data_IF_817684465503
#
_entry.id   IF_817684465503
#
_cell.length_a   1.000
_cell.length_b   1.000
_cell.length_c   1.000
_cell.angle_alpha   90.00
_cell.angle_beta   90.00
_cell.angle_gamma   90.00
#
_symmetry.space_group_name_H-M   'P 1'
#
loop_
_entity.id
_entity.type
_entity.pdbx_description
1 polymer ?
#
# COMPACT_ATOMS: atom_id res chain seq x y z
N UNK A 1 -26.93 24.51 49.51
CA UNK A 1 -26.17 24.81 48.15
C UNK A 1 -24.32 24.98 48.22
N UNK A 2 -23.53 24.21 47.18
CA UNK A 2 -22.95 24.92 46.46
C UNK A 2 -21.67 24.40 47.76
N UNK A 3 -21.20 23.21 47.79
CA UNK A 3 -19.52 23.11 48.42
C UNK A 3 -19.00 23.49 47.09
N UNK A 4 -17.89 24.51 47.12
CA UNK A 4 -16.85 24.52 46.13
C UNK A 4 -15.29 23.94 46.29
N UNK A 5 -15.23 22.70 45.15
CA UNK A 5 -13.88 22.12 45.28
C UNK A 5 -13.07 22.68 44.21
N UNK A 6 -12.01 22.93 45.06
CA UNK A 6 -10.74 23.92 44.03
C UNK A 6 -10.17 22.60 43.96
N UNK A 7 -10.08 22.11 42.30
CA UNK A 7 -9.11 21.53 41.49
C UNK A 7 -7.56 22.43 41.14
N UNK A 8 -6.94 22.19 42.15
CA UNK A 8 -5.22 22.72 41.36
C UNK A 8 -5.39 22.18 40.33
N UNK A 9 -4.96 22.28 38.71
CA UNK A 9 -4.27 21.69 38.23
C UNK A 9 -2.59 22.02 38.13
N UNK A 10 -1.78 20.40 38.28
CA UNK A 10 -0.65 20.50 38.77
C UNK A 10 0.27 20.70 36.68
N UNK A 11 0.88 21.62 36.67
CA UNK A 11 1.49 21.82 35.16
C UNK A 11 2.35 20.69 35.37
N UNK A 12 2.26 19.40 34.50
CA UNK A 12 3.80 19.01 33.77
C UNK A 12 4.10 19.04 32.70
N UNK A 13 5.16 19.60 32.90
CA UNK A 13 6.26 20.30 32.56
C UNK A 13 6.95 19.31 31.82
N UNK A 14 6.66 19.16 30.40
CA UNK A 14 7.65 17.97 29.15
C UNK A 14 8.36 19.07 28.94
N UNK A 15 9.68 18.55 29.36
CA UNK A 15 10.35 19.73 28.87
C UNK A 15 11.26 18.91 27.67
N UNK A 16 10.92 18.94 26.77
CA UNK A 16 11.76 18.41 25.37
C UNK A 16 13.05 19.29 24.93
N UNK A 17 14.18 19.42 25.81
CA UNK A 17 15.52 19.56 25.75
C UNK A 17 16.37 19.15 24.31
N UNK A 18 16.04 19.06 22.77
CA UNK A 18 17.13 18.51 22.69
C UNK A 18 18.46 20.04 22.13
N UNK A 19 19.42 19.91 23.35
CA UNK A 19 20.51 20.94 23.27
C UNK A 19 21.45 20.42 21.62
N UNK A 20 21.37 21.53 20.42
CA UNK A 20 22.59 21.06 19.83
C UNK A 20 23.70 22.22 20.03
N UNK A 21 24.86 20.81 20.14
CA UNK A 21 26.16 21.25 20.59
C UNK A 21 27.40 20.92 19.73
N UNK A 22 27.67 21.61 18.49
CA UNK A 22 28.45 21.51 18.11
C UNK A 22 29.94 21.65 18.68
N UNK A 23 30.84 20.21 18.49
CA UNK A 23 32.28 20.38 18.92
C UNK A 23 33.61 19.29 19.08
N UNK A 24 33.92 18.84 17.60
CA UNK A 24 35.51 18.56 17.45
C UNK A 24 36.37 17.76 19.08
N UNK A 25 36.72 16.98 18.08
CA UNK A 25 38.15 15.89 18.78
C UNK A 25 38.48 14.82 18.81
N UNK A 26 39.35 14.41 17.88
CA UNK A 26 40.23 12.98 17.78
C UNK A 26 41.96 13.54 17.89
N UNK A 27 42.35 12.76 18.36
CA UNK A 27 42.91 11.39 18.91
C UNK A 27 43.61 11.00 20.38
N UNK A 28 43.84 9.88 20.46
CA UNK A 28 44.57 8.82 21.15
C UNK A 28 44.27 7.97 22.69
N UNK A 29 44.11 6.78 22.73
CA UNK A 29 45.17 5.86 21.83
C UNK A 29 46.27 5.34 23.41
N UNK A 30 46.16 3.95 23.51
CA UNK A 30 46.94 2.75 23.81
C UNK A 30 45.78 1.80 24.70
N UNK A 31 46.90 0.34 24.23
CA UNK A 31 46.63 -0.71 24.13
C UNK A 31 46.74 -1.21 26.07
N UNK A 32 46.19 -2.00 26.66
CA UNK A 32 46.56 -3.49 26.40
C UNK A 32 46.48 -4.59 26.72
N UNK A 33 45.47 -5.81 26.67
CA UNK A 33 46.41 -7.15 27.20
C UNK A 33 45.48 -7.73 28.43
N UNK A 34 44.89 -9.05 28.73
CA UNK A 34 45.35 -10.39 27.82
C UNK A 34 44.56 -11.28 28.78
N UNK A 35 44.02 -12.26 27.38
CA UNK A 35 44.23 -14.19 27.71
C UNK A 35 43.32 -14.19 28.81
N UNK A 36 42.09 -15.50 28.68
CA UNK A 36 42.44 -16.90 28.03
C UNK A 36 41.21 -17.61 28.62
N UNK A 37 40.68 -19.07 28.32
CA UNK A 37 41.57 -19.92 27.76
C UNK A 37 40.53 -20.84 27.11
N UNK A 38 40.44 -21.47 26.08
CA UNK A 38 39.43 -22.56 25.56
C UNK A 38 39.88 -24.09 26.28
N UNK A 39 38.90 -24.82 26.43
CA UNK A 39 38.67 -26.20 26.42
C UNK A 39 37.78 -26.79 25.81
N UNK A 40 37.65 -27.68 24.39
CA UNK A 40 36.82 -28.63 24.55
C UNK A 40 36.58 -29.93 24.97
N UNK A 41 35.60 -30.47 24.88
CA UNK A 41 35.44 -31.91 24.75
C UNK A 41 34.18 -32.66 24.31
N UNK A 42 34.54 -34.05 23.52
CA UNK A 42 33.74 -34.68 23.18
C UNK A 42 33.54 -36.00 23.42
N UNK A 43 31.72 -36.20 23.41
CA UNK A 43 31.55 -37.56 22.80
C UNK A 43 31.51 -38.87 23.91
N UNK A 44 30.15 -39.23 24.15
CA UNK A 44 30.36 -40.55 24.07
C UNK A 44 28.55 -41.17 24.05
N UNK A 45 28.33 -42.18 23.49
CA UNK A 45 26.88 -42.90 23.34
C UNK A 45 26.99 -44.01 24.27
N UNK A 46 25.62 -44.68 24.79
CA UNK A 46 25.44 -45.68 25.58
C UNK A 46 24.53 -46.63 25.85
N UNK A 47 23.03 -46.72 24.68
CA UNK A 47 21.89 -47.87 24.94
C UNK A 47 21.01 -48.33 26.17
N UNK A 48 19.86 -48.70 25.43
CA UNK A 48 19.16 -49.20 25.72
C UNK A 48 18.23 -50.15 26.86
N UNK A 49 16.69 -49.81 27.00
CA UNK A 49 16.07 -51.09 27.28
C UNK A 49 14.38 -50.94 27.35
N UNK A 50 13.89 -51.26 26.17
CA UNK A 50 12.49 -52.00 26.04
C UNK A 50 10.81 -51.28 27.18
N UNK A 51 10.12 -50.88 26.85
CA UNK A 51 9.25 -51.28 25.76
C UNK A 51 7.89 -51.31 26.90
N UNK A 52 6.68 -51.44 26.33
CA UNK A 52 4.91 -52.12 26.39
C UNK A 52 4.15 -51.31 26.25
N UNK A 53 3.37 -51.06 25.06
CA UNK A 53 2.31 -51.43 24.68
C UNK A 53 1.16 -50.51 24.74
N UNK A 54 0.50 -50.21 24.14
CA UNK A 54 -0.72 -50.59 23.45
C UNK A 54 -1.43 -49.60 22.28
N UNK A 55 -1.68 -50.02 20.97
CA UNK A 55 -2.61 -50.40 20.11
C UNK A 55 -3.54 -48.61 19.58
N UNK A 56 -3.04 -48.22 18.65
CA UNK A 56 -4.02 -47.71 17.47
C UNK A 56 -5.49 -48.36 17.22
N UNK A 57 -6.68 -47.67 16.87
CA UNK A 57 -7.62 -48.33 16.04
C UNK A 57 -7.39 -47.42 14.64
N UNK A 58 -7.48 -48.27 13.28
CA UNK A 58 -7.71 -48.08 11.86
C UNK A 58 -9.21 -47.96 12.37
N UNK A 59 -9.30 -46.47 11.23
CA UNK A 59 -10.29 -46.05 10.52
C UNK A 59 -9.92 -45.91 9.05
N UNK A 60 -10.50 -46.79 8.21
CA UNK A 60 -10.31 -46.27 6.79
C UNK A 60 -11.34 -45.28 6.22
N UNK A 61 -10.99 -44.39 5.11
CA UNK A 61 -11.56 -43.81 4.43
C UNK A 61 -13.09 -42.95 4.27
N UNK A 62 -13.07 -41.80 3.07
CA UNK A 62 -14.12 -41.03 2.82
C UNK A 62 -14.15 -39.66 3.72
N UNK A 63 -13.91 -38.04 3.34
CA UNK A 63 -14.41 -37.78 1.88
C UNK A 63 -13.36 -37.14 1.65
N UNK A 64 -13.36 -37.41 0.03
CA UNK A 64 -12.67 -36.42 -1.10
C UNK A 64 -14.03 -35.38 -0.95
N UNK A 65 -14.10 -34.40 -0.81
CA UNK A 65 -15.09 -33.14 -0.83
C UNK A 65 -14.62 -32.56 -2.12
N UNK A 66 -15.63 -33.25 -3.48
CA UNK A 66 -14.91 -32.42 -4.74
C UNK A 66 -16.16 -30.76 -4.52
N UNK A 67 -15.26 -29.99 -5.26
CA UNK A 67 -15.60 -28.54 -4.87
C UNK A 67 -15.73 -29.04 -6.61
N UNK A 68 -17.18 -28.97 -7.05
CA UNK A 68 -17.74 -29.15 -8.42
C UNK A 68 -17.56 -27.55 -8.26
N UNK A 69 -17.15 -27.27 -9.54
CA UNK A 69 -16.50 -26.23 -10.92
C UNK A 69 -18.11 -25.92 -11.38
N UNK A 70 -19.21 -24.65 -10.39
CA UNK A 70 -20.18 -24.30 -11.43
C UNK A 70 -19.64 -22.91 -11.79
N UNK A 71 -18.70 -23.66 -13.12
CA UNK A 71 -19.33 -22.39 -14.32
C UNK A 71 -20.38 -23.03 -14.98
N UNK A 72 -21.52 -22.60 -14.32
CA UNK A 72 -22.79 -22.17 -14.81
C UNK A 72 -22.09 -20.89 -15.89
N UNK A 73 -22.31 -20.68 -17.11
CA UNK A 73 -22.23 -19.87 -17.90
C UNK A 73 -24.48 -19.63 -18.19
N UNK A 74 -24.56 -18.66 -17.07
CA UNK A 74 -25.78 -18.37 -17.30
C UNK A 74 -25.86 -17.41 -18.74
N UNK A 75 -26.38 -17.60 -19.78
CA UNK A 75 -26.58 -17.14 -20.64
C UNK A 75 -27.69 -15.79 -20.49
N UNK A 76 -27.16 -14.13 -20.65
CA UNK A 76 -27.62 -13.33 -20.23
C UNK A 76 -28.91 -13.20 -20.23
N UNK A 77 -30.12 -12.82 -19.50
CA UNK A 77 -31.10 -12.56 -19.48
C UNK A 77 -31.97 -11.91 -20.60
N UNK A 78 -33.01 -11.73 -21.01
CA UNK A 78 -33.29 -11.06 -22.26
C UNK A 78 -33.21 -9.18 -21.92
N UNK A 79 -32.42 -9.02 -20.46
CA UNK A 79 -32.56 -7.77 -19.99
C UNK A 79 -31.14 -7.40 -19.83
N UNK A 80 -30.45 -7.95 -20.11
CA UNK A 80 -29.11 -7.60 -19.72
C UNK A 80 -27.77 -6.92 -20.47
N UNK A 81 -27.90 -5.74 -19.73
CA UNK A 81 -27.08 -4.60 -20.24
C UNK A 81 -25.98 -4.61 -19.15
N UNK A 82 -24.86 -4.57 -19.95
CA UNK A 82 -23.10 -5.03 -19.81
C UNK A 82 -22.73 -3.89 -19.13
N UNK A 83 -22.35 -3.73 -18.31
CA UNK A 83 -21.16 -2.50 -17.43
C UNK A 83 -20.94 -1.54 -18.42
N UNK A 84 -20.64 -0.28 -18.73
CA UNK A 84 -20.44 0.28 -19.39
C UNK A 84 -19.45 0.81 -18.83
N UNK A 85 -18.21 0.94 -19.15
CA UNK A 85 -16.86 1.47 -18.43
C UNK A 85 -16.65 3.45 -19.31
N UNK A 86 -16.42 3.79 -18.63
CA UNK A 86 -16.22 5.42 -19.09
C UNK A 86 -15.14 5.26 -20.09
N UNK A 87 -14.57 6.56 -20.86
CA UNK A 87 -13.58 6.59 -21.66
C UNK A 87 -11.94 6.45 -20.35
N UNK A 88 -10.94 5.42 -20.79
CA UNK A 88 -9.60 5.43 -20.42
C UNK A 88 -9.29 6.42 -19.41
N UNK A 89 -9.01 6.78 -18.03
CA UNK A 89 -8.66 8.39 -17.41
C UNK A 89 -6.89 7.86 -17.32
N UNK A 90 -6.36 8.64 -18.52
CA UNK A 90 -4.73 8.79 -18.14
C UNK A 90 -4.37 9.55 -17.60
N UNK A 91 -2.87 9.45 -17.06
CA UNK A 91 -1.92 10.73 -16.37
C UNK A 91 -1.16 10.39 -17.09
N UNK A 92 -0.69 11.91 -17.49
CA UNK A 92 0.66 12.42 -18.50
C UNK A 92 1.43 13.63 -17.86
N UNK A 93 2.79 13.66 -18.25
CA UNK A 93 3.44 14.67 -17.29
C UNK A 93 3.89 15.19 -18.81
N UNK A 94 3.43 16.04 -18.34
CA UNK A 94 3.79 17.40 -19.82
C UNK A 94 4.85 18.63 -19.22
N UNK A 95 6.29 17.82 -19.58
CA UNK A 95 7.94 19.00 -19.61
C UNK A 95 7.81 20.17 -20.04
N UNK A 96 6.99 20.39 -21.16
CA UNK A 96 6.46 21.92 -21.50
C UNK A 96 5.53 22.63 -20.51
N UNK A 97 4.69 22.20 -19.79
CA UNK A 97 3.87 23.24 -18.65
C UNK A 97 4.36 23.22 -17.23
N UNK A 98 5.42 22.44 -17.19
CA UNK A 98 6.61 22.30 -15.88
C UNK A 98 6.71 23.69 -15.43
N UNK A 99 6.62 24.15 -14.34
CA UNK A 99 7.57 24.51 -13.68
C UNK A 99 8.97 24.18 -13.02
N UNK A 100 9.53 24.90 -13.00
CA UNK A 100 11.08 23.85 -12.20
C UNK A 100 12.18 25.24 -11.42
N UNK A 101 13.07 24.81 -11.70
CA UNK A 101 14.84 25.56 -11.20
C UNK A 101 15.57 24.07 -11.66
N UNK A 102 16.51 24.65 -12.06
CA UNK A 102 17.86 24.09 -12.39
C UNK A 102 17.62 22.31 -13.26
N UNK A 103 17.63 21.33 -12.48
CA UNK A 103 16.91 20.33 -12.77
C UNK A 103 15.98 19.26 -12.53
N UNK A 104 15.25 20.07 -11.77
CA UNK A 104 13.60 19.72 -11.45
C UNK A 104 12.78 20.09 -12.27
N UNK A 105 12.01 19.49 -12.90
CA UNK A 105 10.58 19.95 -13.31
C UNK A 105 8.94 19.28 -12.82
N UNK A 106 8.24 20.37 -12.37
CA UNK A 106 7.55 20.13 -11.70
C UNK A 106 5.84 20.39 -12.54
N UNK A 107 5.04 19.60 -13.21
CA UNK A 107 3.88 20.02 -13.42
C UNK A 107 2.55 19.32 -12.94
N UNK A 108 2.02 20.45 -12.80
CA UNK A 108 0.87 20.88 -12.12
C UNK A 108 -0.49 21.33 -13.14
N UNK A 109 -0.36 21.40 -13.59
CA UNK A 109 -1.19 21.47 -15.50
C UNK A 109 -2.80 20.81 -15.18
N UNK A 110 -2.22 19.50 -14.98
CA UNK A 110 -3.12 18.76 -14.66
C UNK A 110 -3.95 18.31 -12.86
N UNK A 111 -3.82 19.22 -12.34
CA UNK A 111 -3.98 19.26 -10.87
C UNK A 111 -5.87 19.44 -10.57
N UNK A 112 -6.54 19.74 -11.93
CA UNK A 112 -7.87 19.90 -11.43
C UNK A 112 -8.31 18.23 -12.24
N UNK A 113 -7.59 17.53 -12.64
CA UNK A 113 -7.38 16.25 -12.80
C UNK A 113 -7.07 15.22 -11.49
N UNK A 114 -6.32 15.80 -10.22
CA UNK A 114 -6.33 15.26 -8.69
C UNK A 114 -4.77 14.51 -9.02
N UNK A 115 -3.82 15.06 -10.15
CA UNK A 115 -2.38 14.54 -10.16
C UNK A 115 -1.22 15.21 -10.45
N UNK A 116 -0.39 15.60 -10.32
CA UNK A 116 0.80 16.09 -10.77
C UNK A 116 1.92 15.57 -11.55
N UNK A 117 2.88 15.72 -12.06
CA UNK A 117 3.90 14.88 -12.40
C UNK A 117 5.82 15.83 -11.40
N UNK A 118 6.94 15.03 -11.27
CA UNK A 118 7.69 15.40 -11.41
C UNK A 118 8.50 14.36 -11.95
N UNK A 119 9.87 15.07 -12.03
CA UNK A 119 11.22 14.75 -12.96
C UNK A 119 12.10 15.57 -12.09
N UNK A 120 13.39 14.96 -11.98
CA UNK A 120 14.74 15.67 -11.42
C UNK A 120 15.60 14.65 -12.13
N UNK A 121 16.83 15.52 -12.41
CA UNK A 121 18.38 14.65 -12.71
C UNK A 121 19.09 15.32 -11.52
N UNK A 122 19.79 14.49 -10.56
CA UNK A 122 20.68 14.57 -9.62
C UNK A 122 21.97 13.50 -9.39
N UNK A 123 22.88 13.91 -8.61
CA UNK A 123 23.94 13.14 -8.11
C UNK A 123 23.73 11.91 -7.13
N UNK A 124 22.49 12.57 -6.09
CA UNK A 124 22.09 11.70 -5.08
C UNK A 124 20.60 11.49 -5.17
N UNK A 125 20.10 10.63 -4.30
CA UNK A 125 18.25 10.49 -4.18
C UNK A 125 17.59 11.80 -3.62
N UNK A 126 16.73 11.60 -4.53
CA UNK A 126 15.67 12.70 -4.78
C UNK A 126 14.52 12.36 -4.00
N UNK A 127 13.90 13.31 -3.42
CA UNK A 127 12.28 13.09 -2.90
C UNK A 127 11.56 14.22 -3.23
N UNK A 128 10.26 14.29 -4.08
CA UNK A 128 8.91 15.11 -3.51
C UNK A 128 8.36 14.50 -2.04
N UNK A 129 8.25 15.88 -1.26
CA UNK A 129 7.55 15.81 -0.07
C UNK A 129 6.16 17.08 -0.49
N UNK A 130 5.09 16.36 -0.07
CA UNK A 130 3.56 17.31 -0.44
C UNK A 130 3.23 16.99 0.79
N UNK A 131 2.87 18.21 1.50
CA UNK A 131 2.04 18.88 2.14
C UNK A 131 0.43 20.34 2.26
N UNK A 132 -0.01 19.48 3.25
CA UNK A 132 -1.42 20.41 3.49
C UNK A 132 -1.47 21.31 4.58
N UNK A 133 -1.80 22.85 4.45
CA UNK A 133 -2.16 23.96 5.76
C UNK A 133 -2.35 23.21 7.20
N UNK A 134 -2.70 22.12 7.20
CA UNK A 134 -3.63 21.13 8.02
C UNK A 134 -2.21 20.57 9.36
N UNK A 135 -2.34 21.39 10.46
CA UNK A 135 -1.08 20.75 11.24
C UNK A 135 -0.92 19.20 11.53
N UNK A 136 -2.05 18.22 11.72
CA UNK A 136 -2.44 17.18 11.26
C UNK A 136 -2.20 16.28 10.18
N UNK A 137 -2.29 17.06 9.05
CA UNK A 137 -2.46 16.09 7.53
C UNK A 137 -1.07 15.44 7.39
N UNK A 138 -1.94 13.93 6.78
CA UNK A 138 -0.48 13.27 6.15
C UNK A 138 0.18 14.08 5.49
N UNK A 139 1.61 14.05 5.62
CA UNK A 139 2.61 13.85 4.88
C UNK A 139 2.84 13.17 3.41
N UNK A 140 2.97 13.40 2.55
CA UNK A 140 3.31 12.49 1.34
C UNK A 140 4.23 12.61 1.19
N UNK A 141 5.07 11.24 0.87
CA UNK A 141 6.62 11.33 0.59
C UNK A 141 7.19 10.38 -0.63
N UNK A 142 7.58 10.82 -1.69
CA UNK A 142 7.92 10.05 -3.11
C UNK A 142 9.34 10.13 -3.16
N UNK A 143 9.79 8.64 -3.09
CA UNK A 143 11.25 8.65 -4.16
C UNK A 143 11.51 9.01 -5.75
N UNK A 144 11.92 10.13 -6.03
CA UNK A 144 12.15 10.83 -7.49
C UNK A 144 13.57 9.96 -8.51
N UNK A 145 13.12 9.39 -9.49
CA UNK A 145 14.38 8.72 -10.12
C UNK A 145 15.00 9.85 -10.51
N UNK A 146 16.49 9.97 -10.59
CA UNK A 146 17.92 10.66 -10.57
C UNK A 146 18.04 10.76 -12.07
N UNK A 147 17.51 10.56 -12.76
CA UNK A 147 17.72 10.43 -14.53
C UNK A 147 17.01 11.21 -15.26
N UNK A 148 16.48 11.74 -14.70
CA UNK A 148 14.94 12.60 -15.48
C UNK A 148 13.54 11.70 -16.26
N UNK A 149 13.65 10.66 -15.28
CA UNK A 149 12.17 9.94 -15.34
C UNK A 149 11.02 10.11 -14.43
N UNK A 150 10.26 10.91 -15.04
CA UNK A 150 9.02 11.68 -14.24
C UNK A 150 8.28 10.26 -13.52
N UNK A 151 7.84 10.78 -12.46
CA UNK A 151 6.58 10.09 -11.51
C UNK A 151 5.32 11.03 -11.79
N UNK A 152 4.48 10.03 -11.63
CA UNK A 152 2.71 10.98 -11.17
C UNK A 152 2.52 10.50 -9.55
N UNK A 153 2.03 11.75 -9.07
CA UNK A 153 1.71 11.29 -8.32
C UNK A 153 0.13 11.94 -8.00
N UNK A 154 -0.25 11.35 -6.95
CA UNK A 154 -2.54 11.75 -6.59
C UNK A 154 -2.20 12.97 -5.84
N UNK A 155 -3.30 13.93 -6.20
CA UNK A 155 -3.27 14.94 -5.29
C UNK A 155 -4.61 14.73 -4.32
N UNK A 156 -4.43 13.71 -2.71
CA UNK A 156 -5.44 12.69 -2.53
C UNK A 156 -5.74 13.72 -1.02
N UNK A 157 -5.50 14.59 -0.83
CA UNK A 157 -6.40 15.85 0.24
C UNK A 157 -7.03 17.11 -0.02
N UNK A 158 -7.84 16.19 -1.31
CA UNK A 158 -8.80 17.39 -1.69
C UNK A 158 -8.04 18.69 -2.02
N UNK A 159 -9.08 19.31 -2.26
CA UNK A 159 -9.05 21.14 -2.26
C UNK A 159 -8.13 21.78 -1.42
N UNK A 160 -7.27 22.91 -1.92
CA UNK A 160 -6.88 23.67 -0.87
C UNK A 160 -4.94 23.80 -1.15
N UNK A 161 -4.67 24.48 0.00
CA UNK A 161 -3.18 25.29 -0.73
C UNK A 161 -2.02 23.95 -0.08
N UNK A 162 -1.57 23.37 -1.14
CA UNK A 162 -0.24 22.29 -1.22
C UNK A 162 1.04 23.16 -1.28
N UNK A 163 1.87 22.40 -0.52
CA UNK A 163 3.03 22.77 -1.08
C UNK A 163 4.15 21.75 -1.02
N UNK A 164 4.50 21.75 -2.39
CA UNK A 164 5.82 21.07 -2.89
C UNK A 164 6.82 20.96 -2.46
N UNK A 165 7.86 20.22 -1.99
CA UNK A 165 8.97 20.39 -1.74
C UNK A 165 10.17 19.31 -2.50
N UNK A 166 10.79 19.56 -3.22
CA UNK A 166 11.79 18.88 -3.89
C UNK A 166 12.99 18.90 -3.45
N UNK A 167 14.00 17.89 -2.63
CA UNK A 167 15.06 18.01 -2.22
C UNK A 167 16.28 16.71 -2.61
N UNK A 168 17.15 17.08 -2.56
CA UNK A 168 18.60 16.08 -2.79
C UNK A 168 19.33 15.63 -2.09
N UNK A 169 19.52 14.07 -1.44
CA UNK A 169 19.79 13.60 -0.78
C UNK A 169 21.30 14.40 -0.18
N UNK A 170 21.45 15.08 1.29
CA UNK A 170 23.09 15.36 1.60
C UNK A 170 23.53 14.54 2.70
N UNK A 171 22.65 13.48 3.76
CA UNK A 171 23.10 12.76 4.37
C UNK A 171 21.80 11.77 5.02
N UNK A 172 21.75 10.84 5.47
CA UNK A 172 21.01 10.08 5.98
C UNK A 172 19.79 10.27 5.61
N UNK A 173 18.94 11.19 6.50
CA UNK A 173 17.83 11.37 6.54
C UNK A 173 17.32 12.95 5.86
N UNK A 174 18.75 14.00 5.96
CA UNK A 174 18.61 15.23 5.16
C UNK A 174 18.76 15.26 4.25
N UNK A 175 17.94 15.99 3.28
CA UNK A 175 17.96 16.86 2.31
C UNK A 175 18.00 18.52 2.29
N UNK A 176 18.32 18.93 1.45
CA UNK A 176 19.07 20.36 0.83
C UNK A 176 17.83 20.39 -0.50
N UNK A 177 17.30 21.55 -0.47
CA UNK A 177 16.08 21.71 -1.12
C UNK A 177 16.57 21.95 -2.81
N UNK A 178 16.21 21.40 -3.69
CA UNK A 178 16.11 22.23 -4.89
C UNK A 178 15.25 22.79 -5.45
N UNK A 179 13.35 22.74 -5.00
CA UNK A 179 12.73 23.36 -5.30
C UNK A 179 11.64 23.43 -4.39
N UNK A 180 10.98 24.55 -4.31
CA UNK A 180 10.05 24.37 -3.26
C UNK A 180 8.34 25.42 -4.38
N UNK A 181 7.40 24.89 -4.27
CA UNK A 181 6.52 25.77 -4.63
C UNK A 181 4.78 25.29 -3.45
N UNK A 182 4.50 26.23 -3.69
CA UNK A 182 2.74 26.11 -3.55
C UNK A 182 1.90 26.34 -4.62
N UNK A 183 0.64 25.75 -4.48
CA UNK A 183 -0.63 25.46 -5.67
C UNK A 183 -1.49 25.27 -4.87
N UNK A 184 -2.69 26.41 -5.13
CA UNK A 184 -4.10 25.90 -4.69
C UNK A 184 -4.90 25.52 -5.38
N UNK A 185 -4.98 23.88 -4.88
CA UNK A 185 -5.41 22.64 -5.60
C UNK A 185 -6.89 22.97 -6.19
N UNK A 186 -7.95 23.06 -6.79
CA UNK A 186 -8.94 22.96 -7.11
C UNK A 186 -9.43 21.98 -8.42
N UNK A 187 -9.87 20.51 -7.84
CA UNK A 187 -10.43 19.45 -8.33
C UNK A 187 -11.86 19.33 -8.92
N UNK A 188 -11.70 19.28 -10.30
CA UNK A 188 -13.21 18.83 -11.30
C UNK A 188 -13.65 18.05 -10.28
N UNK A 189 -13.62 16.91 -9.22
CA UNK A 189 -14.64 16.12 -8.22
C UNK A 189 -13.63 15.41 -7.00
N UNK A 190 -13.86 14.98 -6.09
CA UNK A 190 -13.06 14.61 -5.14
C UNK A 190 -12.78 13.22 -5.69
N UNK A 191 -13.15 12.81 -6.88
CA UNK A 191 -12.83 11.32 -6.83
C UNK A 191 -11.65 11.63 -7.92
N UNK A 192 -11.36 12.19 -8.26
CA UNK A 192 -9.97 12.53 -9.61
C UNK A 192 -8.69 11.99 -9.39
N UNK A 193 -8.34 12.08 -8.18
CA UNK A 193 -6.91 11.42 -7.38
C UNK A 193 -6.51 10.15 -7.57
N UNK A 194 -8.23 9.38 -7.29
CA UNK A 194 -8.33 7.77 -6.86
C UNK A 194 -8.63 6.67 -8.63
N UNK A 195 -9.23 8.22 -9.76
CA UNK A 195 -9.41 6.88 -11.25
C UNK A 195 -8.00 6.97 -11.97
N UNK A 196 -6.90 7.22 -11.85
CA UNK A 196 -5.45 7.31 -12.76
C UNK A 196 -4.22 6.71 -12.28
N UNK A 197 -3.40 6.43 -13.24
CA UNK A 197 -2.04 5.93 -12.97
C UNK A 197 -1.20 6.46 -12.23
N UNK A 198 -0.57 5.95 -11.10
CA UNK A 198 0.23 6.99 -10.39
C UNK A 198 1.40 5.85 -9.93
N UNK A 199 2.41 6.46 -9.51
CA UNK A 199 3.86 6.02 -8.82
C UNK A 199 3.34 4.89 -8.04
N UNK A 200 2.88 4.86 -7.32
CA UNK A 200 2.01 3.43 -6.64
C UNK A 200 1.09 2.44 -7.37
N UNK A 201 0.35 2.76 -8.48
CA UNK A 201 -0.57 2.24 -9.02
C UNK A 201 0.18 2.47 -10.22
N UNK A 202 0.67 2.32 -10.76
CA UNK A 202 1.36 2.70 -12.08
C UNK A 202 0.77 1.27 -13.19
N UNK A 203 -0.16 1.65 -14.05
CA UNK A 203 -0.85 1.02 -15.32
C UNK A 203 -1.27 2.07 -16.47
N UNK A 204 -1.08 1.10 -17.47
CA UNK A 204 -1.15 2.33 -19.01
C UNK A 204 -2.67 1.48 -19.51
N UNK A 205 -3.28 1.96 -20.61
CA UNK A 205 -3.97 1.72 -21.12
C UNK A 205 -4.03 0.39 -21.80
N UNK A 206 -2.24 0.12 -22.09
CA UNK A 206 -2.24 -1.09 -22.75
C UNK A 206 -1.61 -2.47 -22.31
N UNK A 207 -1.69 -1.98 -20.70
CA UNK A 207 -1.39 -3.20 -19.79
C UNK A 207 -2.09 -3.89 -19.77
N UNK A 208 -1.65 -5.40 -19.30
CA UNK A 208 -2.85 -6.65 -18.95
C UNK A 208 -3.85 -6.39 -18.20
N UNK A 209 -3.42 -5.32 -16.68
CA UNK A 209 -4.36 -5.66 -16.00
C UNK A 209 -5.64 -4.96 -16.50
N UNK A 210 -5.71 -3.99 -17.43
CA UNK A 210 -6.37 -2.95 -17.95
C UNK A 210 -7.65 -4.07 -18.80
N UNK A 211 -6.81 -4.70 -19.80
CA UNK A 211 -7.64 -5.62 -20.35
C UNK A 211 -8.25 -6.83 -19.77
N UNK A 212 -7.38 -7.20 -19.00
CA UNK A 212 -7.84 -8.14 -17.54
C UNK A 212 -9.41 -7.78 -16.98
N UNK A 213 -9.54 -6.78 -16.38
CA UNK A 213 -10.45 -5.53 -15.95
C UNK A 213 -11.75 -5.37 -16.95
N UNK A 214 -11.16 -5.25 -18.34
CA UNK A 214 -12.37 -4.85 -19.09
C UNK A 214 -12.97 -6.59 -19.39
N UNK A 215 -12.23 -7.52 -19.91
CA UNK A 215 -13.29 -8.82 -20.05
C UNK A 215 -13.37 -9.37 -18.91
N UNK A 216 -13.51 -8.76 -17.94
CA UNK A 216 -14.35 -8.89 -16.06
C UNK A 216 -15.33 -8.23 -16.44
N UNK A 217 -15.25 -7.35 -16.80
CA UNK A 217 -16.48 -6.18 -16.88
C UNK A 217 -17.86 -6.17 -18.04
N UNK A 218 -17.38 -7.23 -18.84
CA UNK A 218 -17.88 -7.91 -19.78
C UNK A 218 -19.24 -8.30 -19.51
N UNK A 219 -19.00 -9.46 -18.45
CA UNK A 219 -20.47 -9.98 -17.90
C UNK A 219 -20.74 -9.28 -16.60
N UNK A 220 -20.38 -8.46 -16.02
CA UNK A 220 -21.14 -7.48 -14.87
C UNK A 220 -21.99 -6.61 -15.35
N UNK A 221 -22.79 -6.42 -14.73
CA UNK A 221 -24.10 -5.61 -15.09
C UNK A 221 -23.65 -4.35 -14.07
N UNK A 222 -23.30 -3.97 -12.91
CA UNK A 222 -23.04 -2.98 -12.32
C UNK A 222 -21.48 -2.93 -11.84
N UNK A 223 -20.98 -1.09 -11.43
CA UNK A 223 -19.97 -1.42 -10.84
C UNK A 223 -19.07 -2.42 -9.69
N UNK A 224 -20.30 -2.57 -8.88
CA UNK A 224 -20.27 -3.46 -7.59
C UNK A 224 -20.02 -5.25 -8.47
N UNK A 225 -20.62 -5.45 -9.13
CA UNK A 225 -20.32 -6.72 -9.66
C UNK A 225 -18.90 -6.67 -10.83
N UNK A 226 -18.58 -5.61 -11.21
CA UNK A 226 -16.98 -4.94 -11.70
C UNK A 226 -15.72 -5.75 -10.53
N UNK A 227 -16.57 -4.67 -9.07
CA UNK A 227 -15.61 -4.91 -7.95
C UNK A 227 -15.42 -6.35 -7.60
N UNK A 228 -16.39 -6.80 -7.06
CA UNK A 228 -16.80 -7.94 -6.87
C UNK A 228 -15.56 -9.79 -7.83
N UNK A 229 -15.50 -9.03 -9.20
CA UNK A 229 -15.37 -10.09 -10.35
C UNK A 229 -13.74 -9.42 -10.39
N UNK A 230 -13.12 -8.75 -10.41
CA UNK A 230 -11.62 -8.31 -9.66
C UNK A 230 -11.45 -8.96 -8.99
N UNK A 231 -11.90 -8.77 -7.84
CA UNK A 231 -11.41 -9.07 -6.19
C UNK A 231 -11.11 -10.46 -6.35
N UNK A 232 -12.29 -11.13 -6.80
CA UNK A 232 -12.45 -12.95 -6.96
C UNK A 232 -11.12 -13.36 -7.51
N UNK A 233 -11.18 -12.59 -8.72
CA UNK A 233 -9.84 -13.22 -10.13
C UNK A 233 -8.79 -12.79 -9.30
N UNK A 234 -8.21 -11.69 -8.13
CA UNK A 234 -6.99 -11.40 -7.76
C UNK A 234 -6.67 -12.46 -6.94
N UNK A 235 -7.98 -12.63 -5.83
CA UNK A 235 -7.76 -13.60 -5.08
C UNK A 235 -6.90 -15.03 -5.76
N UNK A 236 -7.89 -15.23 -6.78
CA UNK A 236 -7.82 -16.82 -7.08
C UNK A 236 -6.40 -16.70 -7.95
N UNK A 237 -5.98 -16.20 -8.59
CA UNK A 237 -5.04 -16.13 -9.26
C UNK A 237 -3.55 -15.35 -8.92
N UNK A 238 -3.17 -15.07 -7.47
CA UNK A 238 -1.82 -14.32 -7.11
C UNK A 238 -1.84 -14.95 -6.22
N UNK A 239 -0.80 -15.83 -5.69
CA UNK A 239 -0.40 -16.38 -4.55
C UNK A 239 0.92 -15.24 -3.63
N UNK A 240 0.74 -15.74 -2.61
CA UNK A 240 1.47 -14.84 -1.98
C UNK A 240 3.20 -15.07 -1.82
N UNK A 241 3.98 -13.99 -1.72
CA UNK A 241 5.16 -14.14 -1.82
C UNK A 241 5.62 -13.98 -0.48
N UNK A 242 5.86 -14.78 0.04
CA UNK A 242 6.54 -15.19 1.70
C UNK A 242 7.81 -14.76 1.61
N UNK A 243 8.94 -14.99 0.51
CA UNK A 243 10.23 -14.78 0.49
C UNK A 243 10.38 -13.43 -0.16
N UNK A 244 9.79 -12.31 -1.07
CA UNK A 244 9.73 -11.19 -0.95
C UNK A 244 9.47 -10.55 0.06
N UNK A 245 8.03 -10.61 0.71
CA UNK A 245 7.72 -10.02 2.04
C UNK A 245 8.70 -10.24 3.30
N UNK A 246 9.65 -11.38 3.29
CA UNK A 246 10.69 -11.23 3.89
C UNK A 246 11.94 -10.15 3.83
N UNK A 247 12.21 -10.28 2.33
CA UNK A 247 13.29 -9.19 2.38
C UNK A 247 13.06 -7.90 2.57
N UNK A 248 11.39 -7.46 2.11
CA UNK A 248 10.90 -6.19 2.73
C UNK A 248 11.41 -5.88 4.21
N UNK A 249 10.67 -6.71 4.99
CA UNK A 249 10.75 -6.85 6.05
C UNK A 249 12.02 -6.41 6.81
N UNK A 250 13.55 -7.79 6.45
CA UNK A 250 14.49 -7.45 6.76
C UNK A 250 15.36 -6.20 6.20
N UNK A 251 14.96 -5.29 4.96
CA UNK A 251 15.34 -3.99 4.71
C UNK A 251 16.57 -4.55 3.62
N UNK A 252 16.78 -5.89 3.22
CA UNK A 252 17.59 -6.07 2.15
C UNK A 252 16.88 -5.32 0.70
N UNK A 253 15.40 -5.44 0.52
CA UNK A 253 14.77 -4.75 -0.33
C UNK A 253 14.58 -3.41 0.50
N UNK A 254 15.15 -2.00 -0.20
CA UNK A 254 15.16 -0.89 0.55
C UNK A 254 13.93 0.14 -0.42
N UNK A 255 13.75 -0.32 -1.64
CA UNK A 255 12.39 0.50 -2.15
C UNK A 255 12.28 -0.39 -3.57
N UNK A 256 10.68 -0.71 -3.19
CA UNK A 256 9.81 -1.38 -4.07
C UNK A 256 9.08 -0.59 -4.16
N UNK A 257 8.12 -0.78 -5.75
CA UNK A 257 7.21 -0.16 -6.14
C UNK A 257 6.19 -1.66 -7.76
N UNK A 258 5.51 -1.64 -7.45
CA UNK A 258 4.56 -2.93 -8.25
C UNK A 258 5.19 -2.98 -9.66
N UNK A 259 5.44 -4.21 -10.41
CA UNK A 259 4.91 -4.12 -11.80
C UNK A 259 3.94 -4.99 -11.62
N UNK A 260 2.67 -4.43 -12.25
CA UNK A 260 1.60 -5.27 -12.51
C UNK A 260 1.57 -5.80 -13.62
N UNK A 261 1.95 -6.01 -14.65
CA UNK A 261 2.28 -6.95 -15.84
C UNK A 261 2.75 -8.03 -14.96
N UNK A 262 3.69 -7.84 -14.61
CA UNK A 262 4.99 -8.71 -13.88
C UNK A 262 4.12 -9.27 -12.87
N UNK A 263 3.33 -8.75 -12.30
CA UNK A 263 2.41 -9.65 -11.12
C UNK A 263 1.54 -10.28 -11.55
N UNK A 264 0.56 -10.20 -12.22
CA UNK A 264 -0.20 -10.74 -13.11
C UNK A 264 0.56 -11.87 -14.37
N UNK A 265 1.78 -12.04 -14.62
CA UNK A 265 2.43 -12.75 -15.35
C UNK A 265 2.96 -13.80 -14.74
N UNK A 266 3.42 -13.86 -13.41
CA UNK A 266 4.32 -14.47 -12.54
C UNK A 266 3.41 -15.34 -11.61
N UNK A 267 1.68 -14.44 -11.50
CA UNK A 267 1.17 -15.24 -10.49
C UNK A 267 1.46 -14.84 -8.90
N UNK A 268 2.39 -14.19 -8.74
CA UNK A 268 2.87 -14.00 -7.20
C UNK A 268 3.15 -12.64 -6.60
N UNK A 269 2.50 -11.98 -5.77
CA UNK A 269 3.03 -10.11 -5.19
C UNK A 269 2.74 -10.59 -3.59
N UNK A 270 2.86 -9.22 -2.73
CA UNK A 270 2.91 -9.27 -1.70
C UNK A 270 1.66 -8.23 -1.24
N UNK A 271 1.37 -7.79 -0.25
CA UNK A 271 0.32 -7.12 0.01
C UNK A 271 0.04 -5.37 -0.84
N UNK A 272 1.75 -5.31 -0.98
CA UNK A 272 1.60 -3.98 -2.27
C UNK A 272 1.07 -4.04 -3.18
N UNK A 273 1.41 -5.17 -4.12
CA UNK A 273 1.10 -5.76 -5.25
C UNK A 273 -0.70 -5.91 -5.34
N UNK A 274 -1.10 -6.83 -4.62
CA UNK A 274 -2.47 -7.07 -4.29
C UNK A 274 -3.65 -5.93 -4.74
N UNK A 275 -2.83 -4.67 -3.71
CA UNK A 275 -3.58 -3.33 -3.64
C UNK A 275 -3.52 -2.62 -4.73
N UNK A 276 -2.29 -2.55 -5.27
CA UNK A 276 -1.99 -1.47 -6.38
C UNK A 276 -3.01 -2.71 -7.59
N UNK A 277 -2.78 -4.21 -8.04
CA UNK A 277 -2.78 -4.25 -9.14
C UNK A 277 -4.81 -4.28 -8.68
N UNK A 278 -5.41 -4.70 -7.98
CA UNK A 278 -6.80 -4.23 -7.83
C UNK A 278 -7.27 -3.10 -8.04
N UNK A 279 -6.27 -1.99 -7.54
CA UNK A 279 -6.68 -1.05 -7.63
C UNK A 279 -6.65 0.14 -9.23
N UNK A 280 -5.24 -0.73 -9.93
CA UNK A 280 -5.37 -0.62 -11.16
C UNK A 280 -6.49 -1.12 -12.19
N UNK A 281 -6.91 -2.30 -11.69
CA UNK A 281 -8.01 -2.94 -12.59
C UNK A 281 -9.42 -2.26 -12.23
N UNK A 282 -9.38 -1.25 -11.36
CA UNK A 282 -11.04 -1.30 -10.52
C UNK A 282 -10.82 0.17 -11.18
N UNK A 283 -9.84 1.53 -11.29
CA UNK A 283 -9.70 2.39 -11.89
C UNK A 283 -9.60 2.76 -13.04
N UNK A 284 -9.27 1.59 -14.27
CA UNK A 284 -9.06 1.47 -15.39
C UNK A 284 -11.09 1.08 -15.84
N UNK A 285 -11.30 0.93 -14.98
CA UNK A 285 -13.07 0.52 -15.18
C UNK A 285 -13.71 2.40 -14.97
N UNK A 286 -13.05 3.26 -14.43
CA UNK A 286 -14.03 4.27 -13.96
C UNK A 286 -14.21 4.24 -12.29
N UNK A 287 -14.10 3.05 -11.99
CA UNK A 287 -14.06 2.72 -10.47
C UNK A 287 -13.04 3.58 -9.50
N UNK A 288 -13.66 4.80 -8.58
CA UNK A 288 -12.84 5.49 -8.20
C UNK A 288 -12.28 4.69 -6.79
N UNK A 289 -11.27 4.46 -6.52
CA UNK A 289 -10.15 3.10 -5.77
C UNK A 289 -8.60 4.20 -4.92
N UNK A 290 -8.86 4.21 -3.35
CA UNK A 290 -7.95 4.26 -2.76
C UNK A 290 -6.76 3.18 -2.82
N UNK A 291 -5.75 3.40 -2.82
CA UNK A 291 -4.35 2.53 -2.38
C UNK A 291 -4.18 3.32 -0.72
N UNK A 292 -4.26 2.28 -0.15
CA UNK A 292 -4.27 2.56 1.27
C UNK A 292 -3.04 1.86 2.34
N UNK A 293 -2.38 2.82 2.79
CA UNK A 293 -1.46 1.88 3.52
C UNK A 293 -1.54 2.57 4.80
N UNK A 294 -1.04 1.38 5.96
CA UNK A 294 -1.35 1.59 7.45
C UNK A 294 -0.80 0.51 8.20
N UNK A 295 -1.22 0.16 9.40
CA UNK A 295 -0.64 -0.56 10.28
C UNK A 295 -2.31 -1.61 10.28
N UNK A 296 -1.66 -3.19 11.02
CA UNK A 296 -3.15 -3.65 11.20
C UNK A 296 -2.47 -4.50 12.67
N UNK A 297 -3.01 -4.16 13.57
CA UNK A 297 -3.07 -4.81 15.08
C UNK A 297 -3.28 -6.08 15.17
N UNK A 298 -2.94 -7.11 16.04
CA UNK A 298 -2.18 -5.95 17.15
C UNK A 298 -0.81 -6.14 16.90
N UNK A 299 0.08 -6.67 15.47
CA UNK A 299 1.20 -7.11 15.49
C UNK A 299 1.46 -5.60 14.92
N UNK A 300 1.14 -4.71 14.95
CA UNK A 300 1.18 -3.12 14.35
C UNK A 300 2.18 -3.42 12.86
N UNK A 301 1.45 -4.57 11.97
CA UNK A 301 2.29 -4.47 10.81
C UNK A 301 1.69 -3.47 9.54
N UNK A 302 2.81 -3.08 9.13
CA UNK A 302 2.72 -2.08 7.84
C UNK A 302 1.94 -3.01 6.64
N UNK A 303 0.76 -2.28 6.22
CA UNK A 303 0.19 -3.51 5.25
C UNK A 303 -0.44 -2.39 4.31
N UNK A 304 -0.96 -3.24 2.92
CA UNK A 304 -1.69 -2.36 2.19
C UNK A 304 -3.45 -2.76 2.11
N UNK A 305 -3.71 -2.23 1.55
CA UNK A 305 -5.68 -2.57 1.23
C UNK A 305 -5.78 -1.36 0.33
N UNK A 306 -7.04 -1.74 -0.27
CA UNK A 306 -8.17 -0.62 -1.30
C UNK A 306 -9.08 -0.27 -0.35
N UNK A 307 -9.56 1.21 -0.84
CA UNK A 307 -11.14 1.50 -0.69
C UNK A 307 -11.74 2.03 -2.12
N UNK A 308 -12.95 1.47 -2.11
CA UNK A 308 -13.37 2.20 -3.43
C UNK A 308 -15.02 2.62 -3.38
N UNK A 309 -15.34 3.52 -4.39
CA UNK A 309 -16.74 4.21 -4.31
C UNK A 309 -17.08 3.76 -5.37
N UNK A 310 -18.49 3.04 -4.90
CA UNK A 310 -19.57 3.14 -5.84
C UNK A 310 -20.85 4.17 -5.64
N UNK A 311 -21.73 4.62 -6.38
CA UNK A 311 -22.68 5.56 -6.62
C UNK A 311 -23.56 4.80 -5.25
N UNK A 312 -23.63 3.72 -5.24
CA UNK A 312 -24.52 2.44 -4.42
C UNK A 312 -23.99 2.57 -2.95
N UNK A 313 -22.79 2.30 -3.17
CA UNK A 313 -22.08 2.01 -1.80
C UNK A 313 -21.67 3.03 -0.96
N UNK A 314 -21.91 4.39 -1.78
CA UNK A 314 -20.77 5.31 -1.18
C UNK A 314 -18.89 5.38 -1.40
N UNK A 315 -17.82 5.46 -0.59
CA UNK A 315 -16.81 5.26 -0.09
C UNK A 315 -17.24 3.57 0.93
N UNK A 316 -16.77 2.57 0.47
CA UNK A 316 -16.18 1.41 1.05
C UNK A 316 -15.13 1.20 1.31
N UNK A 317 -14.43 1.53 2.06
CA UNK A 317 -13.43 1.21 3.32
C UNK A 317 -13.89 -0.43 2.97
N UNK A 318 -13.15 -1.51 2.82
CA UNK A 318 -13.08 -2.64 2.88
C UNK A 318 -13.25 -2.99 4.44
N UNK A 319 -14.55 -2.86 4.86
CA UNK A 319 -14.98 -3.53 6.79
C UNK A 319 -16.57 -3.78 6.39
N UNK A 320 -16.80 -4.37 7.15
CA UNK A 320 -17.99 -5.49 7.71
C UNK A 320 -18.73 -4.06 7.81
N UNK A 321 -20.15 -4.20 7.07
CA UNK A 321 -21.87 -4.29 7.87
C UNK A 321 -22.86 -4.60 6.32
N UNK A 322 -22.55 -5.07 5.89
CA UNK A 322 -24.22 -5.81 5.12
C UNK A 322 -24.76 -7.33 5.86
N UNK A 323 -25.80 -7.58 6.35
CA UNK A 323 -26.59 -8.65 6.92
C UNK A 323 -27.73 -9.06 6.12
N UNK A 324 -28.35 -9.57 5.35
CA UNK A 324 -28.32 -10.84 5.24
C UNK A 324 -28.26 -11.31 4.20
N UNK A 325 -27.37 -12.29 3.84
CA UNK A 325 -26.91 -12.71 2.47
C UNK A 325 -25.68 -12.88 2.41
N UNK A 326 -24.78 -13.18 3.27
CA UNK A 326 -23.12 -12.75 3.04
C UNK A 326 -22.39 -12.51 1.88
N UNK A 327 -21.38 -11.57 2.11
CA UNK A 327 -20.54 -11.10 1.28
C UNK A 327 -19.07 -10.84 2.30
N UNK A 328 -17.91 -11.26 2.37
CA UNK A 328 -17.11 -10.81 3.50
C UNK A 328 -15.99 -9.38 2.93
N UNK A 329 -14.99 -8.85 3.91
CA UNK A 329 -14.12 -8.00 3.87
C UNK A 329 -13.01 -8.74 2.81
N UNK A 330 -12.49 -8.26 1.71
CA UNK A 330 -11.45 -8.34 0.88
C UNK A 330 -10.27 -8.04 1.56
N UNK A 331 -9.53 -7.80 2.36
CA UNK A 331 -7.96 -7.62 1.75
C UNK A 331 -7.49 -8.55 1.44
N UNK A 332 -7.41 -8.31 -0.27
CA UNK A 332 -6.87 -9.76 -0.68
C UNK A 332 -5.50 -10.67 -0.45
N UNK A 333 -4.71 -10.24 0.35
CA UNK A 333 -3.38 -10.50 0.86
C UNK A 333 -3.97 -11.75 1.95
N UNK A 334 -4.95 -11.29 3.05
CA UNK A 334 -5.60 -11.61 3.97
C UNK A 334 -6.53 -12.47 3.74
N UNK A 335 -7.07 -12.69 2.28
CA UNK A 335 -8.49 -13.09 1.72
C UNK A 335 -7.94 -14.28 1.17
N UNK A 336 -6.64 -14.13 0.22
CA UNK A 336 -6.35 -15.15 -0.54
C UNK A 336 -5.24 -16.73 0.11
N UNK A 337 -5.82 -17.82 -0.28
CA UNK A 337 -5.03 -18.90 -0.01
C UNK A 337 -5.22 -19.20 1.45
N UNK A 338 -6.09 -19.14 2.27
CA UNK A 338 -6.20 -19.73 3.32
C UNK A 338 -5.77 -18.88 4.67
N UNK A 339 -5.99 -17.61 4.53
CA UNK A 339 -5.64 -16.47 5.25
C UNK A 339 -6.06 -16.26 6.43
N UNK A 340 -5.65 -15.95 7.38
CA UNK A 340 -6.08 -16.21 9.18
C UNK A 340 -7.08 -15.00 9.40
N UNK A 341 -8.09 -16.06 9.66
CA UNK A 341 -9.63 -14.81 9.78
C UNK A 341 -9.14 -14.02 11.54
N UNK A 342 -8.43 -14.29 12.07
CA UNK A 342 -8.23 -13.37 13.62
C UNK A 342 -7.74 -11.85 12.82
N UNK A 343 -7.40 -11.76 12.12
CA UNK A 343 -6.66 -10.25 11.25
C UNK A 343 -7.85 -9.43 10.30
N UNK A 344 -9.02 -10.01 9.57
CA UNK A 344 -9.95 -9.87 9.01
C UNK A 344 -10.64 -9.69 10.20
N UNK A 345 -11.47 -9.88 10.86
CA UNK A 345 -12.02 -9.34 12.19
C UNK A 345 -13.38 -8.76 11.78
N UNK A 346 -13.41 -7.37 12.76
CA UNK A 346 -14.58 -7.05 12.45
C UNK A 346 -14.04 -5.33 11.86
N UNK A 347 -12.45 -5.86 11.60
CA UNK A 347 -11.63 -4.28 11.16
C UNK A 347 -11.06 -3.51 11.68
N UNK A 348 -11.58 -3.32 12.83
CA UNK A 348 -11.10 -2.41 13.91
C UNK A 348 -9.72 -2.45 14.16
N UNK A 349 -9.00 -3.45 14.26
CA UNK A 349 -7.62 -3.56 13.72
C UNK A 349 -6.79 -2.73 12.95
N UNK A 350 -7.23 -1.78 11.57
CA UNK A 350 -6.99 -1.19 10.87
C UNK A 350 -6.23 0.38 11.19
N UNK A 351 -5.53 1.09 11.10
CA UNK A 351 -5.66 1.98 11.35
C UNK A 351 -4.64 2.33 9.99
N UNK A 352 -5.32 3.19 8.77
CA UNK A 352 -5.43 3.99 8.09
C UNK A 352 -4.37 4.86 8.02
N UNK A 353 -3.43 5.04 7.17
CA UNK A 353 -1.87 6.33 7.53
C UNK A 353 -2.09 7.04 6.33
N UNK A 354 -1.62 6.53 5.11
CA UNK A 354 -1.35 7.18 3.82
C UNK A 354 -2.76 6.61 2.61
N UNK A 355 -3.25 7.67 1.87
CA UNK A 355 -4.16 7.82 0.90
C UNK A 355 -3.28 7.80 -0.40
N UNK A 356 -3.41 6.86 -1.63
CA UNK A 356 -2.77 6.72 -2.61
C UNK A 356 -3.41 6.67 -3.92
#
# INVERSE_FOLDING_TARGET
MRRNASLRLVPVALSLVCLFGCGTGEPKGSNETARGAAVSHQAQEGNEKQAVESKAPQVQASAASQVQKVAETQEPGEDFEPYQAPEFADSVFHADLADGSGSVLLDLSSASLGYGGVSAKADSRVKLQITTEGASDPKYTYDVPTDGTPIIFPLTSGNGQYTFFVGENVSGTRYAQLYTTKYDVKLKDEFQPFLRPSVYVNYSQDSQCVRRAAELAETAETALDVVEAVYEYVCDNITYDRDLARQVQEKKVTSYVPDLDQVLKSKKGICFDYAALAAAMLRSQGIPTKMVFGDVSPDDVYHAWNMFYTEQTGWVSVHFQVKSGDWNRLDLTFSANGADDSFIGDGSNYLDTLYY
#
